data_IF_464403898311
#
_entry.id   IF_464403898311
#
_cell.length_a   1.000
_cell.length_b   1.000
_cell.length_c   1.000
_cell.angle_alpha   90.00
_cell.angle_beta   90.00
_cell.angle_gamma   90.00
#
_symmetry.space_group_name_H-M   'P 1'
#
loop_
_entity.id
_entity.type
_entity.pdbx_description
1 polymer ?
#
# COMPACT_ATOMS: atom_id res chain seq x y z
N UNK A 1 -5.03 23.92 7.87
CA UNK A 1 -4.78 23.16 6.77
C UNK A 1 -3.75 21.73 8.26
N UNK A 2 -4.63 20.33 7.96
CA UNK A 2 -4.41 19.55 9.12
C UNK A 2 -2.96 18.79 8.81
N UNK A 3 -1.74 18.68 10.07
CA UNK A 3 -1.04 18.43 10.31
C UNK A 3 -0.63 17.01 9.76
N UNK A 4 -0.31 16.93 8.57
CA UNK A 4 0.45 15.12 8.31
C UNK A 4 1.85 15.06 9.73
N UNK A 5 0.73 13.88 10.57
CA UNK A 5 1.54 13.83 11.41
C UNK A 5 2.59 12.60 11.04
N UNK A 6 3.12 12.24 10.63
CA UNK A 6 4.45 11.48 10.30
C UNK A 6 4.55 10.66 11.60
N UNK A 7 3.93 9.84 11.73
CA UNK A 7 4.34 8.83 13.05
C UNK A 7 6.04 8.59 12.81
N UNK A 8 7.08 8.77 13.18
CA UNK A 8 7.83 8.00 12.99
C UNK A 8 8.59 6.22 13.37
N UNK A 9 7.72 5.42 12.32
CA UNK A 9 7.74 4.03 12.47
C UNK A 9 8.88 3.76 12.23
N UNK A 10 9.38 2.98 13.46
CA UNK A 10 10.83 1.57 13.56
C UNK A 10 10.68 0.64 12.46
N UNK A 11 11.76 1.00 11.87
CA UNK A 11 11.85 0.31 10.37
C UNK A 11 12.28 -1.24 10.00
N UNK A 12 11.65 -1.89 10.55
CA UNK A 12 12.10 -3.53 10.16
C UNK A 12 10.92 -4.58 9.84
N UNK A 13 9.68 -3.82 9.26
CA UNK A 13 8.57 -4.31 8.34
C UNK A 13 9.27 -3.82 7.02
N UNK A 14 9.39 -4.81 5.70
CA UNK A 14 9.43 -4.24 4.33
C UNK A 14 7.69 -3.72 3.70
N UNK A 15 6.83 -3.82 4.42
CA UNK A 15 5.88 -3.43 3.76
C UNK A 15 5.69 -1.55 4.34
N UNK A 16 6.08 -1.08 5.24
CA UNK A 16 5.94 0.02 5.60
C UNK A 16 6.70 1.31 5.20
N UNK A 17 7.64 1.06 4.09
CA UNK A 17 8.26 1.71 3.25
C UNK A 17 7.42 1.77 2.01
N UNK A 18 6.66 0.74 1.63
CA UNK A 18 5.74 1.08 0.71
C UNK A 18 4.62 1.74 0.92
N UNK A 19 3.98 1.47 2.29
CA UNK A 19 2.64 2.33 2.51
C UNK A 19 3.25 3.71 2.97
N UNK A 20 4.36 4.20 3.35
CA UNK A 20 5.18 5.35 3.39
C UNK A 20 5.40 6.50 1.51
N UNK A 21 5.75 5.46 0.81
CA UNK A 21 5.64 5.98 -0.31
C UNK A 21 4.44 6.16 -1.28
N UNK A 22 3.58 4.91 -1.00
CA UNK A 22 1.62 5.40 -0.96
C UNK A 22 1.40 6.58 -0.83
N UNK A 23 1.49 6.77 0.92
CA UNK A 23 1.36 7.98 1.04
C UNK A 23 2.02 9.13 0.76
N UNK A 24 2.88 9.34 -0.14
CA UNK A 24 3.69 10.28 -0.81
C UNK A 24 3.09 10.39 -2.21
N UNK A 25 2.42 10.02 -2.79
CA UNK A 25 1.48 9.80 -4.04
C UNK A 25 0.71 11.34 -4.09
N UNK A 26 0.36 11.77 -5.21
CA UNK A 26 -0.24 12.58 -4.89
C UNK A 26 -1.68 12.40 -4.85
N UNK A 27 -2.51 12.82 -4.53
CA UNK A 27 -4.33 12.99 -4.59
C UNK A 27 -4.34 11.79 -3.09
N UNK A 28 -3.44 11.24 -2.43
CA UNK A 28 -3.52 10.51 -1.48
C UNK A 28 -3.77 11.17 -0.14
N UNK A 29 -5.04 10.91 0.60
CA UNK A 29 -4.97 11.62 1.45
C UNK A 29 -4.81 11.38 2.84
N UNK A 30 -4.82 9.69 2.82
CA UNK A 30 -4.81 8.84 3.94
C UNK A 30 -4.50 7.38 3.28
N UNK A 31 -3.28 6.25 3.99
CA UNK A 31 -3.49 5.13 4.27
C UNK A 31 -3.17 4.61 5.49
N UNK A 32 -4.49 3.57 5.45
CA UNK A 32 -4.56 2.67 6.57
C UNK A 32 -4.20 1.51 6.08
N UNK A 33 -3.40 0.53 7.08
CA UNK A 33 -3.46 -0.93 7.56
C UNK A 33 -4.41 -1.30 7.66
N UNK A 34 -4.89 -2.57 7.19
CA UNK A 34 -6.36 -3.54 7.29
C UNK A 34 -5.60 -4.68 8.39
N UNK A 35 -5.84 -5.67 7.53
CA UNK A 35 -5.45 -7.14 8.30
C UNK A 35 -4.01 -7.52 7.74
N UNK A 36 -3.17 -7.62 8.61
CA UNK A 36 -2.04 -8.67 8.46
C UNK A 36 -1.95 -10.05 9.16
N UNK A 37 -1.78 -10.73 7.98
CA UNK A 37 -1.95 -12.02 7.92
C UNK A 37 -0.24 -12.41 7.67
N UNK A 38 0.45 -13.22 8.97
CA UNK A 38 1.85 -13.71 8.63
C UNK A 38 1.57 -14.94 7.64
N UNK A 39 2.58 -15.22 6.43
CA UNK A 39 3.04 -15.55 5.60
C UNK A 39 3.84 -17.09 6.09
N UNK A 40 3.45 -17.87 6.23
CA UNK A 40 3.55 -19.80 6.28
C UNK A 40 4.19 -20.23 4.76
N UNK A 41 5.58 -19.75 4.59
CA UNK A 41 6.17 -20.26 3.28
C UNK A 41 7.21 -19.16 3.11
N UNK A 42 8.23 -20.07 2.13
CA UNK A 42 9.59 -19.55 1.98
C UNK A 42 9.38 -19.18 0.37
N UNK A 43 9.14 -17.88 -0.12
CA UNK A 43 8.99 -17.55 -1.15
C UNK A 43 8.78 -15.85 -1.24
N UNK A 44 9.86 -15.07 -2.14
CA UNK A 44 9.43 -14.21 -2.06
C UNK A 44 8.62 -13.66 -2.91
N UNK A 45 7.85 -12.30 -2.84
CA UNK A 45 6.27 -12.24 -3.85
C UNK A 45 6.67 -11.91 -4.72
N UNK A 46 6.38 -12.48 -6.03
CA UNK A 46 6.63 -11.47 -7.71
C UNK A 46 6.32 -10.21 -7.84
N UNK A 47 5.16 -9.56 -7.02
CA UNK A 47 5.12 -7.91 -6.84
C UNK A 47 4.71 -7.47 -5.28
N UNK A 48 5.51 -6.70 -4.86
CA UNK A 48 4.94 -6.16 -3.97
C UNK A 48 3.66 -5.95 -3.83
N UNK A 49 2.41 -5.58 -4.78
CA UNK A 49 0.94 -5.26 -4.81
C UNK A 49 0.43 -6.55 -5.11
N UNK A 50 -0.24 -7.12 -5.10
CA UNK A 50 -1.43 -8.12 -5.82
C UNK A 50 -2.25 -8.25 -5.94
N UNK A 51 -3.26 -7.11 -5.16
CA UNK A 51 -4.47 -6.92 -5.76
C UNK A 51 -4.66 -5.21 -5.63
N UNK A 52 -5.34 -4.54 -6.80
CA UNK A 52 -5.88 -3.20 -6.43
C UNK A 52 -7.36 -3.28 -6.84
N UNK A 53 -8.26 -2.62 -5.67
CA UNK A 53 -9.36 -2.90 -6.04
C UNK A 53 -9.80 -1.40 -5.45
N UNK A 54 -11.14 -0.98 -6.79
CA UNK A 54 -12.00 0.45 -6.20
C UNK A 54 -13.11 0.44 -5.24
N UNK A 55 -12.91 0.90 -4.56
CA UNK A 55 -14.17 1.20 -2.94
C UNK A 55 -14.28 2.50 -3.16
N UNK A 56 -15.48 2.65 -2.48
CA UNK A 56 -16.45 3.51 -2.37
C UNK A 56 -15.35 4.97 -2.04
N UNK A 57 -14.20 4.73 -1.11
CA UNK A 57 -13.31 5.98 -0.12
C UNK A 57 -12.00 5.90 -1.08
N UNK A 58 -11.87 5.38 -1.92
CA UNK A 58 -10.82 5.39 -2.89
C UNK A 58 -10.04 3.52 -3.04
N UNK A 59 -8.68 3.31 -3.04
CA UNK A 59 -8.46 2.01 -3.54
C UNK A 59 -8.13 0.66 -1.41
N UNK A 60 -8.61 -0.54 -1.80
CA UNK A 60 -8.14 -1.44 -1.59
C UNK A 60 -7.21 -2.64 -2.10
N UNK A 61 -5.78 -2.08 -1.65
CA UNK A 61 -4.83 -2.84 -1.27
C UNK A 61 -4.52 -3.83 -1.54
N UNK A 62 -4.02 -5.04 -1.77
CA UNK A 62 -2.90 -6.25 -0.55
C UNK A 62 -1.78 -6.12 -1.25
N UNK A 63 -0.61 -5.74 -0.26
CA UNK A 63 0.74 -5.77 0.04
C UNK A 63 0.97 -7.16 0.21
N UNK A 64 1.94 -7.79 -0.67
CA UNK A 64 2.99 -8.61 -0.17
C UNK A 64 4.53 -8.49 0.23
N UNK A 65 4.74 -9.25 1.12
CA UNK A 65 6.10 -9.06 1.95
C UNK A 65 6.73 -10.20 1.42
N UNK A 66 8.02 -10.80 2.39
CA UNK A 66 8.62 -11.92 2.52
C UNK A 66 8.02 -12.56 3.97
N UNK A 67 7.44 -11.89 4.85
CA UNK A 67 6.91 -12.62 6.36
C UNK A 67 5.93 -11.97 6.51
N UNK A 68 4.92 -11.23 5.21
CA UNK A 68 3.60 -11.06 5.72
C UNK A 68 2.72 -10.61 4.59
N UNK A 69 1.74 -10.61 3.93
CA UNK A 69 0.34 -10.58 3.37
C UNK A 69 -0.71 -9.38 4.20
N UNK A 70 -0.33 -8.37 3.51
CA UNK A 70 -1.23 -6.72 4.33
C UNK A 70 -2.28 -6.32 3.81
N UNK A 71 -3.43 -6.31 4.17
CA UNK A 71 -4.30 -5.68 3.35
C UNK A 71 -4.56 -3.79 3.46
N UNK A 72 -4.54 -3.30 2.92
CA UNK A 72 -4.55 -1.97 3.07
C UNK A 72 -5.00 -1.09 2.09
N UNK A 73 -5.36 -0.06 2.52
CA UNK A 73 -6.49 0.96 2.19
C UNK A 73 -6.30 2.54 1.69
N UNK A 74 -6.51 3.08 0.65
CA UNK A 74 -5.40 4.21 -0.15
C UNK A 74 -6.75 5.14 -0.06
N UNK A 75 -7.04 6.02 1.09
CA UNK A 75 -7.91 6.97 1.16
C UNK A 75 -7.76 7.73 -0.01
N UNK A 76 -8.62 8.22 -1.20
CA UNK A 76 -8.14 9.03 -2.41
C UNK A 76 -9.27 9.73 -3.34
N UNK A 77 -10.00 10.32 -3.82
CA UNK A 77 -10.46 11.23 -4.60
C UNK A 77 -10.20 11.04 -5.57
N UNK A 78 -8.88 10.69 -6.24
CA UNK A 78 -8.76 10.09 -7.55
C UNK A 78 -8.26 8.73 -7.68
N UNK A 79 -9.02 7.74 -7.23
CA UNK A 79 -8.45 6.48 -7.38
C UNK A 79 -7.77 5.90 -8.82
N UNK A 80 -8.46 6.45 -10.24
CA UNK A 80 -7.79 6.19 -11.61
C UNK A 80 -6.14 7.08 -11.29
N UNK A 81 -5.99 7.76 -10.84
CA UNK A 81 -4.75 8.81 -10.96
C UNK A 81 -3.94 7.88 -10.23
N UNK A 82 -3.98 7.41 -8.49
CA UNK A 82 -3.43 6.71 -7.60
C UNK A 82 -2.97 5.46 -8.43
N UNK A 83 -4.09 4.60 -8.94
CA UNK A 83 -4.07 3.37 -9.56
C UNK A 83 -3.07 3.26 -10.92
N UNK A 84 -3.32 4.19 -11.46
CA UNK A 84 -1.91 4.71 -13.04
C UNK A 84 -0.85 4.73 -12.39
N UNK A 85 -0.23 5.28 -10.60
CA UNK A 85 0.87 5.88 -10.40
C UNK A 85 1.34 4.60 -10.10
N UNK A 86 0.44 3.28 -9.22
CA UNK A 86 0.63 2.14 -8.64
C UNK A 86 1.45 1.54 -9.56
N UNK A 87 0.84 1.38 -10.88
CA UNK A 87 1.55 0.31 -12.22
C UNK A 87 2.63 1.37 -12.43
N UNK A 88 2.57 2.55 -12.83
CA UNK A 88 4.07 3.19 -13.48
C UNK A 88 5.02 2.92 -12.42
N UNK A 89 4.98 3.09 -11.39
CA UNK A 89 6.12 2.24 -10.15
C UNK A 89 6.78 0.55 -10.71
N UNK A 90 5.95 0.30 -10.92
CA UNK A 90 6.07 -1.22 -10.91
C UNK A 90 5.76 -2.16 -9.41
N UNK A 91 5.05 -1.55 -9.16
CA UNK A 91 4.30 -2.26 -8.07
C UNK A 91 3.65 -3.25 -8.01
N UNK A 92 3.08 -3.26 -9.24
CA UNK A 92 2.15 -4.63 -9.26
C UNK A 92 2.66 -5.39 -10.36
N UNK A 93 2.61 -6.95 -10.24
CA UNK A 93 2.60 -7.44 -11.30
C UNK A 93 1.93 -7.04 -12.54
N UNK A 94 2.50 -6.83 -13.57
CA UNK A 94 1.91 -6.68 -15.35
C UNK A 94 1.22 -7.99 -15.66
#
# INVERSE_FOLDING_TARGET
MPRKTHHKHSSRKGYRRLLDSLAALEGVHRVATGRVTPRMGSGRPVAPISKVRRVESGLSITINTEGAIVDAYVVTDRPDEVEAAIRARGWTAS
#
